data_IF_161534699442
#
_entry.id   IF_161534699442
#
_cell.length_a   1.000
_cell.length_b   1.000
_cell.length_c   1.000
_cell.angle_alpha   90.00
_cell.angle_beta   90.00
_cell.angle_gamma   90.00
#
_symmetry.space_group_name_H-M   'P 1'
#
loop_
_entity.id
_entity.type
_entity.pdbx_description
1 polymer ?
#
# COMPACT_ATOMS: atom_id res chain seq x y z
N UNK A 1 0.39 -26.51 -19.13
CA UNK A 1 1.49 -27.21 -18.44
C UNK A 1 0.51 -26.79 -16.73
N UNK A 2 0.97 -28.18 -15.86
CA UNK A 2 -0.04 -28.36 -14.46
C UNK A 2 0.55 -27.20 -13.59
N UNK A 3 0.85 -26.69 -13.28
CA UNK A 3 1.81 -25.72 -12.48
C UNK A 3 1.07 -25.81 -11.26
N UNK A 4 -0.19 -25.67 -11.27
CA UNK A 4 -1.06 -25.57 -10.51
C UNK A 4 -1.78 -26.27 -9.04
N UNK A 5 -0.96 -27.64 -9.77
CA UNK A 5 -0.96 -29.00 -9.40
C UNK A 5 0.74 -29.40 -8.49
N UNK A 6 1.38 -28.65 -8.15
CA UNK A 6 2.17 -28.64 -7.87
C UNK A 6 2.16 -28.60 -5.89
N UNK A 7 2.43 -29.03 -5.39
CA UNK A 7 2.07 -28.94 -4.03
C UNK A 7 3.85 -29.48 -3.47
N UNK A 8 3.54 -29.16 -2.20
CA UNK A 8 5.34 -28.65 -1.29
C UNK A 8 5.37 -29.32 -0.47
N UNK A 9 5.61 -30.29 0.63
CA UNK A 9 5.71 -30.36 2.07
C UNK A 9 6.87 -29.60 3.14
N UNK A 10 6.32 -28.55 3.54
CA UNK A 10 7.37 -28.38 4.50
C UNK A 10 6.41 -28.45 6.58
N UNK A 11 7.46 -28.45 6.92
CA UNK A 11 6.94 -28.48 8.45
C UNK A 11 6.79 -26.76 8.54
N UNK A 12 5.80 -27.03 9.75
CA UNK A 12 4.91 -25.78 10.51
C UNK A 12 6.05 -24.70 10.73
N UNK A 13 6.99 -25.57 11.58
CA UNK A 13 8.06 -24.69 11.90
C UNK A 13 8.83 -23.53 10.99
N UNK A 14 8.89 -24.28 9.67
CA UNK A 14 9.84 -23.56 8.59
C UNK A 14 9.10 -22.65 7.84
N UNK A 15 7.62 -22.69 7.92
CA UNK A 15 6.65 -21.60 7.47
C UNK A 15 6.23 -20.76 8.28
N UNK A 16 6.85 -20.84 9.93
CA UNK A 16 6.50 -20.17 10.97
C UNK A 16 8.01 -19.30 10.53
N UNK A 17 9.26 -19.55 10.30
CA UNK A 17 10.57 -18.99 10.19
C UNK A 17 10.56 -17.99 8.89
N UNK A 18 9.29 -18.44 8.02
CA UNK A 18 9.35 -17.62 6.82
C UNK A 18 8.38 -16.63 6.91
N UNK A 19 7.03 -16.58 7.29
CA UNK A 19 5.81 -15.66 7.76
C UNK A 19 6.86 -14.93 8.99
N UNK A 20 7.54 -15.24 9.73
CA UNK A 20 8.70 -14.22 10.61
C UNK A 20 9.01 -13.21 9.84
N UNK A 21 10.15 -13.72 8.92
CA UNK A 21 10.68 -12.84 7.89
C UNK A 21 10.22 -11.88 7.46
N UNK A 22 8.75 -12.37 6.01
CA UNK A 22 7.63 -11.58 5.93
C UNK A 22 7.08 -10.43 6.81
N UNK A 23 6.80 -10.63 7.92
CA UNK A 23 6.28 -9.98 9.01
C UNK A 23 7.18 -8.94 9.80
N UNK A 24 8.80 -8.82 9.48
CA UNK A 24 9.39 -8.33 9.80
C UNK A 24 9.97 -7.28 8.82
N UNK A 25 9.73 -7.95 7.51
CA UNK A 25 9.51 -6.55 6.23
C UNK A 25 8.66 -6.41 6.07
N UNK A 26 7.13 -6.50 6.26
CA UNK A 26 6.08 -5.66 6.03
C UNK A 26 6.44 -4.54 7.05
N UNK A 27 6.64 -4.56 8.09
CA UNK A 27 6.47 -3.44 9.56
C UNK A 27 7.73 -2.49 8.35
N UNK A 28 9.15 -2.64 7.80
CA UNK A 28 9.93 -1.98 7.68
C UNK A 28 9.47 -0.92 6.21
N UNK A 29 8.74 -1.48 5.90
CA UNK A 29 8.40 -1.08 4.64
C UNK A 29 6.83 -0.50 4.88
N UNK A 30 6.05 -0.58 6.46
CA UNK A 30 4.97 0.02 6.90
C UNK A 30 5.96 1.53 7.72
N UNK A 31 6.51 1.78 8.26
CA UNK A 31 7.29 2.68 9.01
C UNK A 31 7.85 3.64 7.56
N UNK A 32 8.37 2.90 6.49
CA UNK A 32 8.80 3.28 5.35
C UNK A 32 7.93 4.46 4.65
N UNK A 33 6.41 3.92 4.37
CA UNK A 33 5.60 4.35 4.16
C UNK A 33 5.12 5.26 4.90
N UNK A 34 5.09 5.26 6.02
CA UNK A 34 4.65 6.58 7.32
C UNK A 34 5.57 7.34 7.11
N UNK A 35 6.81 7.42 7.37
CA UNK A 35 7.86 8.24 7.02
C UNK A 35 7.47 9.70 5.53
N UNK A 36 7.78 8.65 4.55
CA UNK A 36 6.91 9.48 3.04
C UNK A 36 6.16 9.79 2.84
N UNK A 37 4.51 9.13 3.81
CA UNK A 37 3.53 10.34 3.63
C UNK A 37 3.99 11.71 4.41
N UNK A 38 4.52 11.38 5.75
CA UNK A 38 4.60 12.53 6.43
C UNK A 38 5.34 13.91 5.77
N UNK A 39 6.76 13.28 5.07
CA UNK A 39 7.08 13.93 4.05
C UNK A 39 6.27 14.64 3.04
N UNK A 40 5.48 14.46 2.42
CA UNK A 40 4.71 14.13 0.93
C UNK A 40 3.52 15.57 1.66
N UNK A 41 2.68 14.97 3.26
CA UNK A 41 2.10 16.32 3.61
C UNK A 41 3.03 17.14 4.12
N UNK A 42 4.05 17.48 4.44
CA UNK A 42 4.79 18.45 4.34
C UNK A 42 5.08 19.46 3.32
N UNK A 43 5.82 18.46 2.36
CA UNK A 43 5.62 19.52 1.06
C UNK A 43 4.21 19.97 0.11
N UNK A 44 3.11 19.60 0.66
CA UNK A 44 1.70 19.80 -0.03
C UNK A 44 1.34 20.94 0.92
N UNK A 45 1.88 20.77 2.09
CA UNK A 45 1.19 21.79 3.23
C UNK A 45 2.36 23.52 2.99
N UNK A 46 4.18 23.26 2.39
CA UNK A 46 4.67 23.73 1.94
C UNK A 46 3.85 24.44 0.54
N UNK A 47 4.23 23.86 -0.67
CA UNK A 47 4.36 24.61 -2.24
C UNK A 47 3.45 23.77 -2.45
N UNK A 48 2.06 22.37 -2.30
CA UNK A 48 1.40 21.80 -3.15
C UNK A 48 0.54 22.52 -3.32
N UNK A 49 -0.09 24.09 -2.98
CA UNK A 49 -0.97 24.74 -3.46
C UNK A 49 -0.96 25.20 -5.04
N UNK A 50 -2.01 24.54 -6.41
CA UNK A 50 -1.53 25.36 -7.32
C UNK A 50 -3.04 26.10 -7.33
N UNK A 51 -3.22 27.12 -8.94
CA UNK A 51 -3.98 28.33 -9.45
C UNK A 51 -4.29 27.94 -10.62
N UNK A 52 -5.07 26.86 -10.39
CA UNK A 52 -6.32 26.74 -12.07
C UNK A 52 -7.33 27.96 -12.06
N UNK A 53 -6.35 28.49 -13.17
CA UNK A 53 -7.06 29.61 -14.13
C UNK A 53 -8.22 29.41 -15.10
N UNK A 54 -7.63 27.98 -15.96
CA UNK A 54 -8.64 27.56 -16.35
C UNK A 54 -10.03 27.20 -16.42
N UNK A 55 -10.02 26.61 -15.40
CA UNK A 55 -11.56 27.09 -14.75
C UNK A 55 -11.93 28.37 -14.67
N UNK A 56 -11.79 29.67 -14.71
CA UNK A 56 -12.43 29.97 -14.79
C UNK A 56 -12.43 31.16 -16.34
N UNK A 57 -12.39 30.59 -17.29
CA UNK A 57 -12.15 30.48 -18.67
C UNK A 57 -13.12 30.17 -19.25
N UNK A 58 -13.80 29.34 -18.62
CA UNK A 58 -15.05 28.51 -19.37
C UNK A 58 -16.11 29.12 -19.08
N UNK A 59 -16.86 29.31 -20.16
CA UNK A 59 -18.39 30.45 -20.47
C UNK A 59 -18.54 31.55 -19.96
N UNK A 60 -17.86 32.16 -21.51
CA UNK A 60 -18.66 33.74 -21.84
C UNK A 60 -19.90 33.66 -21.98
N UNK A 61 -20.90 33.77 -20.75
CA UNK A 61 -22.04 34.23 -21.17
C UNK A 61 -22.12 35.73 -20.79
N UNK A 62 -22.76 36.76 -21.68
CA UNK A 62 -22.89 38.05 -21.21
C UNK A 62 -23.45 38.97 -20.46
N UNK A 63 -24.16 38.36 -19.61
CA UNK A 63 -25.32 38.72 -18.25
C UNK A 63 -25.06 38.81 -16.92
N UNK A 64 -24.20 38.26 -16.59
CA UNK A 64 -23.75 38.36 -15.33
C UNK A 64 -22.52 38.82 -14.61
N UNK A 65 -22.49 39.60 -13.22
CA UNK A 65 -21.40 40.03 -12.68
C UNK A 65 -20.32 38.65 -12.10
N UNK A 66 -19.67 38.43 -12.92
CA UNK A 66 -18.53 37.18 -13.15
C UNK A 66 -17.17 37.60 -11.77
N UNK A 67 -17.61 38.29 -10.55
CA UNK A 67 -16.77 38.47 -9.52
C UNK A 67 -16.52 36.81 -8.92
N UNK A 68 -17.56 35.89 -8.79
CA UNK A 68 -17.83 34.90 -8.33
C UNK A 68 -17.28 33.94 -8.96
N UNK A 69 -16.38 33.96 -9.92
CA UNK A 69 -15.51 33.05 -10.62
C UNK A 69 -14.24 33.11 -10.62
N UNK A 70 -13.84 33.58 -9.29
CA UNK A 70 -12.73 32.86 -8.60
C UNK A 70 -11.65 31.90 -8.96
N UNK A 71 -10.36 32.30 -9.64
CA UNK A 71 -9.58 30.96 -9.41
C UNK A 71 -9.59 29.84 -8.39
N UNK A 72 -9.72 28.55 -8.94
CA UNK A 72 -9.83 27.66 -8.15
C UNK A 72 -7.85 27.05 -7.36
N UNK A 73 -8.12 27.30 -6.09
CA UNK A 73 -6.47 26.59 -4.80
C UNK A 73 -7.22 25.33 -5.39
N UNK A 74 -6.42 24.45 -6.31
CA UNK A 74 -5.64 22.82 -5.78
C UNK A 74 -4.91 22.42 -5.49
N UNK A 75 -5.06 21.43 -4.95
CA UNK A 75 -3.79 20.32 -4.76
C UNK A 75 -2.80 19.76 -5.72
N UNK A 76 -1.62 20.25 -6.32
CA UNK A 76 -0.88 19.79 -7.14
C UNK A 76 -0.86 18.21 -7.49
N UNK A 77 -1.57 17.77 -8.63
CA UNK A 77 -1.85 16.56 -9.03
C UNK A 77 -0.80 15.34 -8.40
N UNK A 78 0.82 15.58 -9.15
CA UNK A 78 1.76 14.77 -8.67
C UNK A 78 2.21 14.51 -6.62
N UNK A 79 1.46 15.65 -5.88
CA UNK A 79 1.48 15.34 -4.75
C UNK A 79 0.54 14.18 -4.04
N UNK A 80 -0.85 14.74 -4.65
CA UNK A 80 -1.98 13.44 -4.64
C UNK A 80 -1.94 12.31 -5.13
N UNK A 81 -1.15 12.22 -6.12
CA UNK A 81 -0.91 11.06 -6.81
C UNK A 81 -0.11 10.23 -6.05
N UNK A 82 1.15 10.85 -5.36
CA UNK A 82 2.04 10.46 -4.22
C UNK A 82 1.48 10.21 -3.01
N UNK A 83 0.14 11.06 -2.29
CA UNK A 83 -0.39 11.01 -1.32
C UNK A 83 -1.15 9.46 -1.27
N UNK A 84 -1.83 9.44 -2.58
CA UNK A 84 -3.05 8.45 -3.01
C UNK A 84 -1.80 6.81 -2.52
N UNK A 85 -0.57 6.96 -3.10
CA UNK A 85 0.56 5.60 -3.39
C UNK A 85 0.35 5.23 -2.27
N UNK A 86 0.88 6.83 -1.15
CA UNK A 86 1.28 6.14 -0.03
C UNK A 86 0.59 5.85 0.87
N UNK A 87 -1.24 6.27 1.07
CA UNK A 87 -2.05 5.60 1.91
C UNK A 87 -2.53 4.09 1.36
N UNK A 88 -2.44 3.68 -0.09
CA UNK A 88 -2.75 2.40 -0.56
C UNK A 88 -1.21 1.42 0.15
N UNK A 89 -0.58 1.67 -0.29
CA UNK A 89 0.84 1.25 0.66
C UNK A 89 0.95 0.72 2.12
N UNK A 90 0.34 1.71 3.05
CA UNK A 90 -0.03 1.63 4.05
C UNK A 90 -0.92 0.64 4.71
N UNK A 91 -1.75 0.61 3.63
CA UNK A 91 -3.37 -0.32 4.14
C UNK A 91 -2.73 -1.76 3.63
N UNK A 92 -2.32 -1.48 2.50
CA UNK A 92 -1.19 -3.12 1.77
C UNK A 92 -0.43 -4.17 3.07
N UNK A 93 0.82 -3.01 3.38
CA UNK A 93 1.42 -3.62 4.63
C UNK A 93 0.64 -3.97 5.85
N UNK A 94 -0.60 -3.32 6.30
CA UNK A 94 -0.98 -3.36 7.47
C UNK A 94 -1.73 -4.55 7.03
N UNK A 95 -2.57 -4.65 6.33
CA UNK A 95 -3.33 -6.05 6.02
C UNK A 95 -2.34 -7.47 6.30
N UNK A 96 -0.97 -7.06 5.36
CA UNK A 96 0.14 -7.94 5.36
C UNK A 96 0.33 -8.25 6.76
N UNK A 97 1.00 -7.82 7.61
CA UNK A 97 1.55 -8.01 8.80
C UNK A 97 0.31 -8.28 9.59
N UNK A 98 -1.20 -8.25 9.46
CA UNK A 98 -2.24 -8.74 10.19
C UNK A 98 -2.13 -10.03 10.17
N UNK A 99 -2.36 -10.73 8.40
CA UNK A 99 -2.07 -12.04 7.91
C UNK A 99 -0.95 -12.51 8.58
N UNK A 100 0.10 -11.93 8.19
CA UNK A 100 1.29 -13.41 8.57
C UNK A 100 1.21 -12.73 10.42
N UNK A 101 1.23 -12.06 11.05
CA UNK A 101 1.11 -12.73 12.32
C UNK A 101 -0.04 -13.06 12.77
N UNK A 102 -0.85 -13.95 11.95
CA UNK A 102 -2.04 -14.54 12.46
C UNK A 102 -1.42 -16.46 11.88
N UNK A 103 -0.82 -16.15 10.71
CA UNK A 103 -0.30 -17.32 10.34
C UNK A 103 1.37 -17.58 11.53
N UNK A 104 1.88 -16.92 11.63
CA UNK A 104 2.94 -17.40 12.73
C UNK A 104 2.40 -17.72 14.16
N UNK A 105 0.97 -17.36 14.59
CA UNK A 105 0.40 -17.56 15.68
C UNK A 105 0.00 -19.13 15.58
N UNK A 106 -0.65 -19.64 14.67
CA UNK A 106 -1.21 -20.60 13.89
C UNK A 106 0.22 -22.08 13.74
N UNK A 107 1.15 -21.54 13.26
CA UNK A 107 2.73 -22.28 12.73
C UNK A 107 3.17 -22.69 13.92
N UNK A 108 3.16 -21.60 14.74
CA UNK A 108 4.19 -21.86 16.21
C UNK A 108 3.37 -22.61 17.17
N UNK A 109 1.80 -22.42 16.63
CA UNK A 109 1.24 -23.71 18.26
C UNK A 109 1.25 -25.04 17.14
N UNK A 110 1.75 -25.26 16.37
CA UNK A 110 2.12 -26.82 16.16
C UNK A 110 3.33 -27.19 15.61
N UNK A 111 4.59 -26.59 15.64
CA UNK A 111 5.74 -26.59 14.79
C UNK A 111 5.99 -27.91 14.00
N UNK A 112 5.72 -29.16 14.85
CA UNK A 112 6.21 -30.48 13.74
C UNK A 112 5.06 -30.56 13.28
N UNK A 113 4.02 -30.30 12.75
CA UNK A 113 2.78 -30.42 11.47
C UNK A 113 3.17 -30.17 9.93
N UNK A 114 3.04 -31.19 9.28
CA UNK A 114 3.69 -31.03 7.84
C UNK A 114 2.80 -30.89 7.22
N UNK A 115 2.63 -29.35 6.39
CA UNK A 115 1.89 -28.59 5.70
C UNK A 115 1.96 -28.90 4.08
N UNK A 116 1.30 -29.62 3.55
CA UNK A 116 1.23 -29.24 1.93
C UNK A 116 0.68 -27.90 1.13
N UNK A 117 1.75 -27.18 0.57
CA UNK A 117 1.61 -25.70 0.14
C UNK A 117 1.60 -26.17 -1.89
N UNK A 118 0.29 -25.08 -1.95
CA UNK A 118 0.52 -25.54 -3.64
C UNK A 118 1.43 -23.98 -3.73
N UNK A 119 1.30 -24.31 -4.92
CA UNK A 119 2.16 -22.74 -5.98
C UNK A 119 1.68 -21.47 -5.02
N UNK A 120 0.69 -21.14 -5.11
CA UNK A 120 0.33 -19.77 -4.10
C UNK A 120 0.94 -19.60 -2.57
N UNK A 121 0.74 -20.31 -1.96
CA UNK A 121 0.99 -20.36 -0.52
C UNK A 121 2.49 -20.20 -0.65
N UNK A 122 3.04 -21.22 -1.50
CA UNK A 122 4.70 -21.03 -1.45
C UNK A 122 5.06 -19.45 -1.75
N UNK A 123 4.10 -19.15 -3.11
CA UNK A 123 4.66 -17.75 -3.06
C UNK A 123 4.11 -16.67 -1.98
N UNK A 124 3.22 -17.28 -0.96
CA UNK A 124 3.22 -16.33 -0.22
C UNK A 124 4.17 -16.43 0.90
N UNK A 125 4.35 -17.36 1.17
CA UNK A 125 5.89 -17.84 1.92
C UNK A 125 7.57 -17.36 1.93
N UNK A 126 7.41 -17.47 0.49
CA UNK A 126 8.90 -17.55 0.20
C UNK A 126 9.25 -16.95 -0.98
N UNK A 127 8.17 -15.89 -1.39
CA UNK A 127 8.13 -14.98 -3.11
C UNK A 127 9.51 -14.40 -2.56
N UNK A 128 9.78 -14.04 -3.60
CA UNK A 128 10.52 -12.80 -3.46
C UNK A 128 9.88 -11.11 -3.76
N UNK A 129 9.73 -10.70 -2.91
CA UNK A 129 9.02 -8.44 -3.45
C UNK A 129 9.73 -8.10 -3.59
#
# INVERSE_FOLDING_TARGET
MMRKEWAFDYAAGTLAEAASKKLAFHHERLEFWKQSKDETMTTIRSEGLEIDEKLALGYRSPKSADWERGAKVVVRNDLRDRLDECLSKLSHHSDLIQQYDGWLQALLANPQARMQLDIEDWLFFFGKH
#
